data_IF_886623402564
#
_entry.id   IF_886623402564
#
_cell.length_a   1.000
_cell.length_b   1.000
_cell.length_c   1.000
_cell.angle_alpha   90.00
_cell.angle_beta   90.00
_cell.angle_gamma   90.00
#
_symmetry.space_group_name_H-M   'P 1'
#
loop_
_entity.id
_entity.type
_entity.pdbx_description
1 polymer ?
#
# COMPACT_ATOMS: atom_id res chain seq x y z
N UNK A 1 61.86 -15.30 -0.98
CA UNK A 1 60.83 -15.68 0.97
C UNK A 1 60.67 -17.60 0.16
N UNK A 2 61.65 -18.58 0.69
CA UNK A 2 61.42 -19.43 0.03
C UNK A 2 60.22 -20.04 0.45
N UNK A 3 59.82 -20.60 -1.01
CA UNK A 3 58.57 -21.32 -0.95
C UNK A 3 58.05 -22.36 0.39
N UNK A 4 58.73 -23.20 0.51
CA UNK A 4 59.05 -23.97 1.91
C UNK A 4 58.19 -22.95 2.92
N UNK A 5 59.01 -21.97 3.24
CA UNK A 5 58.65 -20.91 4.46
C UNK A 5 57.43 -20.32 4.74
N UNK A 6 56.98 -20.29 3.27
CA UNK A 6 55.39 -19.64 2.66
C UNK A 6 54.12 -21.16 3.02
N UNK A 7 54.70 -22.13 2.60
CA UNK A 7 54.32 -23.79 2.91
C UNK A 7 54.05 -24.18 4.58
N UNK A 8 54.79 -23.99 5.02
CA UNK A 8 54.90 -24.02 6.27
C UNK A 8 54.10 -23.14 7.69
N UNK A 9 54.23 -21.49 6.75
CA UNK A 9 53.52 -20.09 7.41
C UNK A 9 52.06 -21.15 7.16
N UNK A 10 51.62 -21.40 6.04
CA UNK A 10 50.39 -21.49 5.57
C UNK A 10 49.55 -23.01 6.27
N UNK A 11 50.31 -24.11 6.59
CA UNK A 11 49.96 -25.23 7.05
C UNK A 11 49.65 -24.96 8.55
N UNK A 12 50.46 -23.90 9.09
CA UNK A 12 50.71 -23.25 10.95
C UNK A 12 48.97 -22.73 10.73
N UNK A 13 49.08 -21.66 9.96
CA UNK A 13 47.53 -20.80 9.81
C UNK A 13 46.26 -21.67 9.92
N UNK A 14 46.34 -22.66 9.09
CA UNK A 14 45.54 -23.54 8.63
C UNK A 14 45.68 -24.74 10.03
N UNK A 15 46.17 -25.24 10.96
CA UNK A 15 45.91 -25.78 11.77
C UNK A 15 45.60 -25.08 13.31
N UNK A 16 45.91 -23.96 13.23
CA UNK A 16 45.69 -23.12 14.15
C UNK A 16 43.92 -22.76 14.00
N UNK A 17 43.61 -22.53 12.80
CA UNK A 17 42.21 -22.51 12.67
C UNK A 17 41.27 -23.75 12.76
N UNK A 18 42.09 -25.26 13.00
CA UNK A 18 41.49 -26.28 13.09
C UNK A 18 41.24 -26.48 14.14
N UNK A 19 42.40 -25.83 14.94
CA UNK A 19 42.42 -26.21 16.62
C UNK A 19 41.35 -24.81 17.01
N UNK A 20 41.52 -23.81 16.52
CA UNK A 20 40.07 -22.74 17.16
C UNK A 20 38.95 -23.20 16.91
N UNK A 21 38.39 -24.02 15.60
CA UNK A 21 37.13 -24.89 15.72
C UNK A 21 36.95 -25.97 16.68
N UNK A 22 38.42 -26.87 17.11
CA UNK A 22 37.64 -27.90 18.19
C UNK A 22 37.50 -26.96 19.22
N UNK A 23 37.87 -26.07 19.86
CA UNK A 23 38.07 -25.37 20.77
C UNK A 23 36.85 -24.86 21.55
N UNK A 24 35.85 -24.22 20.63
CA UNK A 24 34.61 -23.83 20.43
C UNK A 24 33.29 -23.94 19.96
N UNK A 25 33.29 -25.61 19.35
CA UNK A 25 32.30 -26.18 19.62
C UNK A 25 32.05 -26.80 20.73
N UNK A 26 32.84 -27.12 21.39
CA UNK A 26 32.77 -27.72 22.98
C UNK A 26 32.69 -26.92 23.97
N UNK A 27 32.26 -25.39 23.06
CA UNK A 27 31.31 -23.95 24.13
C UNK A 27 29.96 -23.97 23.71
N UNK A 28 29.71 -24.32 22.88
CA UNK A 28 28.36 -23.81 22.18
C UNK A 28 27.21 -24.11 22.77
N UNK A 29 27.85 -25.20 23.58
CA UNK A 29 26.71 -26.05 24.65
C UNK A 29 25.85 -25.13 25.65
N UNK A 30 26.10 -23.89 26.06
CA UNK A 30 25.42 -22.90 27.22
C UNK A 30 24.41 -22.27 26.44
N UNK A 31 23.41 -23.26 26.59
CA UNK A 31 21.96 -22.72 26.35
C UNK A 31 21.44 -21.02 26.28
N UNK A 32 20.87 -20.53 24.97
CA UNK A 32 20.42 -19.35 25.45
C UNK A 32 19.11 -19.29 26.06
N UNK A 33 18.69 -18.65 26.97
CA UNK A 33 17.57 -18.31 27.77
C UNK A 33 16.00 -17.72 27.14
N UNK A 34 16.45 -16.79 26.50
CA UNK A 34 15.69 -16.00 25.91
C UNK A 34 15.44 -15.64 24.50
N UNK A 35 14.65 -15.44 23.69
CA UNK A 35 14.24 -15.03 22.57
C UNK A 35 15.29 -14.02 21.70
N UNK A 36 15.81 -12.85 22.23
CA UNK A 36 16.69 -11.88 21.80
C UNK A 36 18.06 -12.59 21.95
N UNK A 37 18.72 -13.31 22.99
CA UNK A 37 19.55 -14.19 23.14
C UNK A 37 19.76 -15.00 21.82
N UNK A 38 18.95 -15.71 21.69
CA UNK A 38 19.27 -16.83 20.90
C UNK A 38 19.67 -16.57 19.38
N UNK A 39 18.78 -14.97 19.27
CA UNK A 39 18.75 -14.19 17.95
C UNK A 39 20.04 -13.59 17.90
N UNK A 40 20.79 -13.19 18.53
CA UNK A 40 22.70 -13.02 18.92
C UNK A 40 23.14 -14.20 18.74
N UNK A 41 22.71 -15.16 19.36
CA UNK A 41 23.26 -16.61 19.13
C UNK A 41 24.00 -16.97 17.79
N UNK A 42 22.58 -16.79 17.55
CA UNK A 42 22.46 -17.23 15.38
C UNK A 42 23.16 -15.91 14.68
N UNK A 43 23.14 -15.02 15.33
CA UNK A 43 23.65 -13.85 14.48
C UNK A 43 25.01 -14.08 14.22
N UNK A 44 25.68 -14.75 15.71
CA UNK A 44 27.10 -14.49 16.08
C UNK A 44 27.82 -16.21 14.74
N UNK A 45 26.99 -16.49 15.18
CA UNK A 45 27.12 -18.13 14.41
C UNK A 45 27.51 -17.92 12.56
N UNK A 46 26.34 -16.73 12.51
CA UNK A 46 26.50 -16.41 10.61
C UNK A 46 27.53 -15.55 10.19
N UNK A 47 28.07 -14.84 11.57
CA UNK A 47 28.90 -13.61 11.10
C UNK A 47 30.24 -14.73 11.14
N UNK A 48 30.29 -15.50 11.66
CA UNK A 48 31.60 -16.32 12.69
C UNK A 48 31.96 -17.23 10.98
N UNK A 49 30.45 -17.99 10.32
CA UNK A 49 30.81 -18.49 9.17
C UNK A 49 31.22 -17.86 8.14
N UNK A 50 30.44 -16.99 8.35
CA UNK A 50 30.76 -15.94 7.00
C UNK A 50 32.29 -15.76 6.88
N UNK A 51 32.64 -15.08 8.26
CA UNK A 51 34.59 -14.79 8.19
C UNK A 51 35.40 -15.70 7.56
N UNK A 52 34.52 -17.14 8.71
CA UNK A 52 35.43 -18.11 8.22
C UNK A 52 35.33 -18.68 6.41
N UNK A 53 34.55 -18.65 5.93
CA UNK A 53 34.55 -18.93 4.29
C UNK A 53 34.81 -17.96 3.62
N UNK A 54 35.33 -16.32 4.20
CA UNK A 54 35.77 -15.19 3.24
C UNK A 54 37.54 -15.31 3.34
N UNK A 55 38.02 -15.70 5.13
CA UNK A 55 39.65 -16.47 4.98
C UNK A 55 39.95 -17.86 4.53
N UNK A 56 38.84 -18.29 4.39
CA UNK A 56 39.36 -19.78 3.35
C UNK A 56 39.54 -19.82 1.75
N UNK A 57 38.42 -18.38 1.39
CA UNK A 57 38.72 -18.18 0.04
C UNK A 57 39.71 -17.53 -0.09
N UNK A 58 39.83 -16.35 0.49
CA UNK A 58 41.05 -15.74 0.52
C UNK A 58 42.19 -16.09 0.53
N UNK A 59 42.36 -17.47 1.21
CA UNK A 59 43.79 -18.17 1.37
C UNK A 59 44.07 -18.90 -0.16
N UNK A 60 42.66 -19.31 -0.46
CA UNK A 60 42.80 -20.04 -2.06
C UNK A 60 43.43 -19.06 -2.53
N UNK A 61 42.55 -18.33 -2.83
CA UNK A 61 42.81 -16.87 -3.93
C UNK A 61 44.39 -16.52 -4.20
N UNK A 62 45.14 -16.10 -2.65
CA UNK A 62 46.71 -15.77 -2.70
C UNK A 62 47.39 -16.73 -3.18
N UNK A 63 47.22 -18.19 -2.54
CA UNK A 63 48.04 -19.54 -3.23
C UNK A 63 47.96 -19.22 -4.65
N UNK A 64 46.39 -19.24 -5.68
CA UNK A 64 46.49 -19.81 -6.61
C UNK A 64 46.45 -18.80 -8.15
N UNK A 65 46.56 -17.23 -7.31
CA UNK A 65 45.98 -16.26 -8.19
C UNK A 65 47.29 -14.94 -7.71
N UNK A 66 47.66 -14.72 -6.34
CA UNK A 66 48.50 -14.00 -6.11
C UNK A 66 47.86 -12.51 -5.13
N UNK A 67 46.35 -12.87 -5.58
CA UNK A 67 45.17 -12.00 -5.55
C UNK A 67 44.03 -11.89 -3.92
N UNK A 68 43.72 -11.11 -3.96
CA UNK A 68 42.73 -11.00 -2.80
C UNK A 68 41.26 -10.51 -2.91
N UNK A 69 40.32 -10.76 -3.87
CA UNK A 69 39.38 -10.07 -4.49
C UNK A 69 38.19 -10.15 -3.56
N UNK A 70 38.24 -11.65 -3.18
CA UNK A 70 36.91 -12.02 -2.16
C UNK A 70 37.07 -11.14 -0.87
N UNK A 71 38.34 -10.54 -0.21
CA UNK A 71 38.02 -10.14 0.43
C UNK A 71 37.46 -8.71 0.63
N UNK A 72 38.17 -7.94 -1.06
CA UNK A 72 38.05 -6.30 -0.91
C UNK A 72 36.27 -6.43 -1.29
N UNK A 73 35.66 -7.74 -1.99
CA UNK A 73 34.23 -8.03 -2.30
C UNK A 73 33.93 -8.02 -0.84
N UNK A 74 34.11 -8.74 0.21
CA UNK A 74 33.02 -8.93 1.51
C UNK A 74 33.56 -7.63 2.14
N UNK A 75 34.46 -6.80 2.49
CA UNK A 75 35.28 -5.18 2.97
C UNK A 75 33.62 -4.52 2.47
N UNK A 76 33.08 -4.31 1.09
CA UNK A 76 32.50 -3.37 0.33
C UNK A 76 30.88 -3.78 1.07
N UNK A 77 30.85 -5.00 0.64
CA UNK A 77 29.82 -5.52 1.23
C UNK A 77 29.15 -5.58 2.91
N UNK A 78 30.18 -5.72 3.20
CA UNK A 78 29.84 -5.15 4.71
C UNK A 78 29.98 -3.70 5.29
N UNK A 79 30.64 -2.49 4.52
CA UNK A 79 30.51 -1.29 4.37
C UNK A 79 29.04 -0.93 3.78
N UNK A 80 28.85 -1.25 2.68
CA UNK A 80 27.21 -1.25 2.55
C UNK A 80 26.33 -1.12 3.01
N UNK A 81 26.32 -2.51 4.01
CA UNK A 81 25.28 -2.95 5.10
C UNK A 81 24.93 -2.58 6.12
N UNK A 82 26.50 -1.79 6.51
CA UNK A 82 26.58 -0.90 7.58
C UNK A 82 26.04 0.95 7.40
N UNK A 83 26.47 1.16 5.90
CA UNK A 83 25.69 2.30 5.62
C UNK A 83 24.34 2.40 5.22
N UNK A 84 23.86 0.90 4.88
CA UNK A 84 22.32 0.96 4.68
C UNK A 84 21.78 0.58 6.23
N UNK A 85 22.20 -0.11 7.34
CA UNK A 85 21.58 0.04 8.60
C UNK A 85 21.85 1.87 9.03
N UNK A 86 22.45 2.75 8.77
CA UNK A 86 22.36 3.69 9.39
C UNK A 86 21.70 4.40 8.64
N UNK A 87 20.96 4.58 7.22
CA UNK A 87 19.75 4.94 6.63
C UNK A 87 18.85 4.76 6.89
N UNK A 88 19.14 3.37 7.54
CA UNK A 88 17.25 2.75 7.56
C UNK A 88 16.80 3.34 9.83
N UNK A 89 18.02 3.67 10.25
CA UNK A 89 17.84 4.02 11.68
C UNK A 89 17.27 5.29 11.64
N UNK A 90 18.31 6.39 10.81
CA UNK A 90 17.83 7.88 10.43
C UNK A 90 16.18 7.77 9.80
N UNK A 91 15.95 6.87 8.94
CA UNK A 91 14.73 7.13 8.72
C UNK A 91 13.63 6.78 9.29
N UNK A 92 13.76 5.89 10.16
CA UNK A 92 12.87 5.29 11.41
C UNK A 92 12.76 6.52 12.49
N UNK A 93 13.79 7.29 12.92
CA UNK A 93 14.06 8.40 13.29
C UNK A 93 13.25 9.59 13.33
N UNK A 94 12.90 9.93 12.12
CA UNK A 94 12.23 10.90 11.13
C UNK A 94 11.07 10.26 11.46
N UNK A 95 10.88 8.99 10.79
CA UNK A 95 9.63 8.86 10.57
C UNK A 95 8.62 9.00 11.99
N UNK A 96 9.09 8.59 13.24
CA UNK A 96 9.13 8.32 14.58
C UNK A 96 8.54 9.77 14.99
N UNK A 97 9.41 10.87 14.48
CA UNK A 97 9.23 12.56 14.82
C UNK A 97 7.87 12.76 14.07
N UNK A 98 7.91 12.10 12.63
CA UNK A 98 6.61 12.93 12.10
C UNK A 98 5.37 12.49 12.38
N UNK A 99 5.35 10.95 12.78
CA UNK A 99 3.98 10.18 13.74
C UNK A 99 3.82 11.00 14.78
N UNK A 100 4.87 11.82 15.68
CA UNK A 100 4.86 12.00 16.70
C UNK A 100 3.97 13.75 16.83
N UNK A 101 4.59 14.43 15.56
CA UNK A 101 3.79 15.66 14.95
C UNK A 101 2.31 15.60 14.54
N UNK A 102 2.24 14.24 13.58
CA UNK A 102 0.68 14.19 13.35
C UNK A 102 -0.11 14.05 14.36
N UNK A 103 -0.19 13.11 15.73
CA UNK A 103 -0.27 12.50 16.74
C UNK A 103 -0.89 13.85 17.72
N UNK A 104 0.45 15.17 17.58
CA UNK A 104 0.28 16.37 18.39
C UNK A 104 -1.00 17.13 17.90
N UNK A 105 -1.19 17.22 16.14
CA UNK A 105 -1.88 17.66 15.49
C UNK A 105 -3.42 17.37 15.51
N UNK A 106 -3.36 15.83 15.65
CA UNK A 106 -4.94 15.53 15.57
C UNK A 106 -5.46 15.59 17.15
N UNK A 107 -4.84 15.87 17.84
CA UNK A 107 -5.36 15.80 19.69
C UNK A 107 -5.58 17.44 19.46
N UNK A 108 -5.28 18.47 18.65
CA UNK A 108 -5.10 20.03 18.59
C UNK A 108 -6.21 19.95 18.17
N UNK A 109 -6.46 19.12 16.94
CA UNK A 109 -7.99 19.43 16.10
C UNK A 109 -9.27 18.66 16.66
N UNK A 110 -9.07 17.77 17.16
CA UNK A 110 -10.01 17.21 18.24
C UNK A 110 -10.52 18.18 19.45
N UNK A 111 -9.63 18.50 19.86
CA UNK A 111 -9.59 19.64 21.35
C UNK A 111 -10.66 20.97 20.62
N UNK A 112 -10.30 21.10 19.37
CA UNK A 112 -10.62 22.67 18.59
C UNK A 112 -12.69 22.36 18.12
N UNK A 113 -12.69 21.03 17.04
CA UNK A 113 -14.15 20.53 17.05
C UNK A 113 -14.65 20.31 18.17
N UNK A 114 -13.97 19.90 19.39
CA UNK A 114 -14.89 19.92 20.50
C UNK A 114 -15.66 21.15 21.27
N UNK A 115 -14.67 21.90 21.31
CA UNK A 115 -15.09 23.30 21.52
C UNK A 115 -16.15 24.26 20.95
N UNK A 116 -15.60 24.19 19.44
CA UNK A 116 -16.69 24.71 18.82
C UNK A 116 -18.05 24.43 18.61
N UNK A 117 -17.64 23.07 18.82
CA UNK A 117 -19.10 22.11 18.70
C UNK A 117 -20.01 22.87 20.19
N UNK A 118 -19.31 23.07 21.73
CA UNK A 118 -19.58 23.23 22.62
C UNK A 118 -20.42 24.98 22.56
N UNK A 119 -19.96 25.24 21.81
CA UNK A 119 -20.03 26.56 21.54
C UNK A 119 -21.19 27.03 20.46
N UNK A 120 -21.23 26.26 19.38
CA UNK A 120 -22.59 26.20 18.99
C UNK A 120 -23.55 25.21 19.26
N UNK A 121 -23.62 25.02 20.36
CA UNK A 121 -24.29 23.84 21.20
C UNK A 121 -25.09 25.43 22.28
N UNK A 122 -24.25 26.21 22.74
CA UNK A 122 -24.63 26.98 23.68
C UNK A 122 -25.16 28.51 22.89
N UNK A 123 -25.16 28.53 21.66
CA UNK A 123 -25.24 29.74 21.20
C UNK A 123 -26.95 28.84 20.37
N UNK A 124 -26.63 27.89 20.16
CA UNK A 124 -28.46 27.60 19.95
C UNK A 124 -29.08 27.52 21.29
N UNK A 125 -29.26 27.15 22.41
CA UNK A 125 -29.71 27.16 23.34
C UNK A 125 -29.72 28.87 23.52
N UNK A 126 -29.03 29.68 23.78
CA UNK A 126 -29.41 31.03 23.77
C UNK A 126 -30.47 31.81 23.00
N UNK A 127 -30.45 31.25 21.62
CA UNK A 127 -31.26 31.73 20.10
C UNK A 127 -33.12 30.88 20.72
N UNK A 128 -32.87 30.01 20.69
CA UNK A 128 -34.13 28.65 21.64
C UNK A 128 -34.91 29.84 22.78
N UNK A 129 -34.12 30.24 23.81
CA UNK A 129 -34.65 30.85 24.69
C UNK A 129 -34.94 32.09 24.42
N UNK A 130 -34.88 32.97 23.63
CA UNK A 130 -34.45 34.03 23.41
C UNK A 130 -36.19 33.77 22.53
N UNK A 131 -35.95 33.33 21.16
CA UNK A 131 -36.91 33.02 20.83
C UNK A 131 -38.53 32.72 21.33
N UNK A 132 -38.27 31.94 22.43
CA UNK A 132 -39.19 31.39 23.47
C UNK A 132 -40.44 32.65 24.19
N UNK A 133 -39.12 33.61 25.08
CA UNK A 133 -39.16 34.97 25.25
C UNK A 133 -39.48 36.32 24.33
N UNK A 134 -39.40 36.03 23.00
CA UNK A 134 -39.91 37.29 21.91
C UNK A 134 -41.26 36.57 21.99
N UNK A 135 -41.66 35.52 21.45
CA UNK A 135 -43.08 34.80 21.59
C UNK A 135 -44.10 34.66 22.70
N UNK A 136 -43.18 35.00 23.62
CA UNK A 136 -44.03 34.96 24.89
C UNK A 136 -44.72 36.42 25.26
N UNK A 137 -43.76 37.27 24.82
CA UNK A 137 -43.54 38.61 25.27
C UNK A 137 -44.39 39.51 23.73
N UNK A 138 -44.74 38.86 22.96
CA UNK A 138 -45.54 39.35 21.69
C UNK A 138 -46.99 39.08 22.22
N UNK A 139 -47.11 37.57 22.76
CA UNK A 139 -48.53 37.48 23.38
C UNK A 139 -49.20 38.08 24.25
N UNK A 140 -48.67 38.27 25.02
CA UNK A 140 -48.45 38.95 26.06
C UNK A 140 -49.34 40.46 26.06
N UNK A 141 -48.14 41.13 24.68
CA UNK A 141 -48.87 42.37 24.24
C UNK A 141 -50.29 42.39 23.23
N UNK A 142 -50.21 41.27 22.85
CA UNK A 142 -51.78 40.96 22.17
C UNK A 142 -52.51 41.01 23.29
N UNK A 143 -52.54 39.90 24.22
CA UNK A 143 -53.41 40.07 25.66
C UNK A 143 -53.74 40.93 25.87
N UNK A 144 -52.57 42.50 25.91
CA UNK A 144 -52.87 43.65 26.42
C UNK A 144 -53.74 44.44 25.78
N UNK A 145 -53.29 44.17 24.12
CA UNK A 145 -54.23 45.11 23.52
C UNK A 145 -55.41 44.74 22.77
N UNK A 146 -55.30 43.18 23.22
CA UNK A 146 -56.74 42.86 23.40
C UNK A 146 -57.98 43.46 23.99
N UNK A 147 -57.51 43.41 25.38
CA UNK A 147 -58.29 43.59 26.91
C UNK A 147 -58.31 45.23 26.91
N UNK A 148 -57.47 46.05 26.44
CA UNK A 148 -57.50 47.30 26.21
C UNK A 148 -58.14 48.03 25.46
N UNK A 149 -58.72 47.04 24.05
CA UNK A 149 -59.74 47.49 23.42
C UNK A 149 -61.04 47.63 23.58
N UNK A 150 -60.84 46.42 24.47
CA UNK A 150 -62.54 45.50 24.91
C UNK A 150 -62.88 46.67 25.57
N UNK A 151 -61.90 46.95 26.93
CA UNK A 151 -62.50 48.19 28.09
C UNK A 151 -62.64 49.09 27.52
N UNK A 152 -61.87 49.92 26.61
CA UNK A 152 -61.86 50.85 25.50
C UNK A 152 -63.94 51.39 24.94
N UNK A 153 -64.09 50.47 24.58
CA UNK A 153 -65.13 50.04 23.57
C UNK A 153 -66.25 49.67 24.86
N UNK A 154 -66.04 48.90 26.02
CA UNK A 154 -67.20 48.85 26.96
C UNK A 154 -66.95 50.66 28.00
N UNK A 155 -66.18 51.31 28.04
CA UNK A 155 -66.42 52.27 28.80
C UNK A 155 -67.03 53.26 27.75
N UNK A 156 -66.54 53.41 26.38
CA UNK A 156 -67.32 54.20 25.45
C UNK A 156 -69.05 53.77 25.48
N UNK A 157 -69.49 52.44 25.27
CA UNK A 157 -70.80 51.84 25.14
C UNK A 157 -71.17 52.83 26.32
N UNK A 158 -70.76 52.83 27.06
CA UNK A 158 -71.33 53.01 29.00
C UNK A 158 -71.52 54.54 29.18
N UNK A 159 -70.30 55.56 28.70
CA UNK A 159 -70.68 57.06 28.17
C UNK A 159 -71.36 57.48 27.56
N UNK A 160 -72.19 56.77 26.13
CA UNK A 160 -72.70 57.27 25.56
C UNK A 160 -74.38 56.75 25.37
N UNK A 161 -74.56 55.58 26.84
CA UNK A 161 -75.44 54.81 26.81
C UNK A 161 -76.34 54.92 25.96
N UNK A 162 -76.21 54.72 24.47
CA UNK A 162 -76.34 54.30 23.21
C UNK A 162 -77.83 52.88 23.38
N UNK A 163 -79.04 53.30 22.84
CA UNK A 163 -79.77 52.14 22.82
C UNK A 163 -78.93 50.97 22.41
N UNK A 164 -78.95 49.90 22.52
CA UNK A 164 -78.28 48.58 21.59
C UNK A 164 -78.84 48.28 20.57
N UNK A 165 -78.75 47.95 19.86
CA UNK A 165 -79.00 47.88 18.32
C UNK A 165 -80.05 46.22 18.82
N UNK A 166 -81.11 46.43 17.89
CA UNK A 166 -81.92 45.00 18.38
C UNK A 166 -80.79 43.93 17.88
N UNK A 167 -80.21 42.81 18.69
CA UNK A 167 -80.01 41.34 18.14
C UNK A 167 -79.87 41.40 16.89
N UNK A 168 -79.22 41.09 16.25
CA UNK A 168 -78.94 40.37 14.88
C UNK A 168 -80.04 39.41 14.85
N UNK A 169 -80.57 39.12 14.17
CA UNK A 169 -81.54 38.52 13.79
C UNK A 169 -81.22 36.95 13.50
N UNK A 170 -81.17 35.66 14.79
CA UNK A 170 -80.19 34.57 14.46
C UNK A 170 -80.09 33.60 13.08
N UNK A 171 -81.41 34.44 12.27
CA UNK A 171 -81.66 33.84 10.85
C UNK A 171 -79.95 34.43 10.46
N UNK A 172 -79.66 35.17 10.35
CA UNK A 172 -78.41 35.77 9.50
C UNK A 172 -77.63 35.59 10.22
N UNK A 173 -76.84 35.14 11.00
CA UNK A 173 -76.04 34.90 12.36
C UNK A 173 -75.79 33.02 11.68
N UNK A 174 -77.02 31.98 11.69
CA UNK A 174 -76.99 31.10 11.47
C UNK A 174 -76.62 31.14 9.78
N UNK A 175 -77.20 31.70 8.78
CA UNK A 175 -76.23 31.85 7.34
C UNK A 175 -75.21 31.66 7.17
N UNK A 176 -74.98 33.05 8.08
CA UNK A 176 -73.39 33.39 8.04
C UNK A 176 -72.59 32.45 8.45
N UNK A 177 -72.75 32.03 9.46
CA UNK A 177 -72.26 30.36 9.81
C UNK A 177 -72.37 29.33 9.45
N UNK A 178 -73.48 28.85 8.86
CA UNK A 178 -73.25 27.86 7.86
C UNK A 178 -72.45 27.99 6.49
N UNK A 179 -72.19 29.21 5.96
CA UNK A 179 -71.67 29.50 4.93
C UNK A 179 -69.92 29.61 5.35
N UNK A 180 -69.78 29.91 6.08
CA UNK A 180 -68.35 29.86 6.68
C UNK A 180 -67.82 28.65 6.98
N UNK A 181 -68.58 27.64 7.52
CA UNK A 181 -68.64 26.30 7.48
C UNK A 181 -68.25 25.49 6.48
N UNK A 182 -69.34 25.88 5.39
CA UNK A 182 -69.25 25.50 3.91
C UNK A 182 -67.75 25.84 3.40
N UNK A 183 -67.85 27.11 3.79
CA UNK A 183 -66.45 27.48 3.15
C UNK A 183 -64.41 27.03 3.95
N UNK A 184 -64.95 26.74 5.00
CA UNK A 184 -63.77 26.00 5.58
C UNK A 184 -63.97 24.02 4.80
N UNK A 185 -65.16 23.67 5.01
CA UNK A 185 -65.44 22.49 4.65
C UNK A 185 -64.36 22.37 2.91
N UNK A 186 -64.87 23.42 1.75
CA UNK A 186 -64.56 23.22 0.88
C UNK A 186 -62.66 23.26 0.65
N UNK A 187 -62.20 24.26 1.58
CA UNK A 187 -60.55 24.64 1.72
C UNK A 187 -59.99 23.07 2.39
N UNK A 188 -60.91 22.69 3.53
CA UNK A 188 -60.35 20.91 4.04
C UNK A 188 -59.93 20.21 2.84
N UNK A 189 -61.41 20.12 2.19
CA UNK A 189 -61.62 19.02 0.89
C UNK A 189 -60.15 19.52 -0.31
N UNK A 190 -60.42 21.09 -0.81
CA UNK A 190 -59.02 21.43 -1.33
C UNK A 190 -57.38 21.24 -0.99
N UNK A 191 -56.74 21.05 0.30
CA UNK A 191 -56.07 20.77 0.80
C UNK A 191 -55.74 19.26 1.05
N UNK A 192 -57.05 18.53 1.34
CA UNK A 192 -56.65 17.27 1.31
C UNK A 192 -56.48 16.20 0.02
N UNK A 193 -57.48 16.75 -1.03
CA UNK A 193 -56.48 16.56 -2.21
C UNK A 193 -55.08 17.23 -2.71
N UNK A 194 -55.08 18.01 -2.16
CA UNK A 194 -53.54 18.31 -2.80
C UNK A 194 -52.37 17.08 -2.08
N UNK A 195 -52.68 17.37 -0.60
CA UNK A 195 -51.69 15.70 0.21
C UNK A 195 -52.06 14.50 -0.94
N UNK A 196 -53.19 14.11 -1.04
CA UNK A 196 -53.31 12.77 -1.78
C UNK A 196 -52.56 13.29 -3.46
N UNK A 197 -52.67 14.36 -3.81
CA UNK A 197 -51.98 14.54 -5.03
C UNK A 197 -50.43 14.51 -4.98
N UNK A 198 -50.03 14.95 -3.60
CA UNK A 198 -48.40 15.22 -3.54
C UNK A 198 -48.23 13.72 -2.29
N UNK A 199 -48.70 12.73 -2.10
CA UNK A 199 -48.02 11.81 -1.47
C UNK A 199 -48.10 10.38 -2.69
N UNK A 200 -48.69 10.55 -3.75
CA UNK A 200 -48.99 9.97 -5.29
C UNK A 200 -47.57 10.30 -6.04
N UNK A 201 -47.48 11.80 -6.02
CA UNK A 201 -46.11 11.85 -6.65
C UNK A 201 -45.19 11.54 -6.20
N UNK A 202 -45.04 11.61 -4.59
CA UNK A 202 -43.68 11.53 -3.83
C UNK A 202 -43.88 9.76 -4.13
N UNK A 203 -44.73 8.76 -3.92
CA UNK A 203 -44.63 7.49 -3.79
C UNK A 203 -44.06 7.30 -5.67
N UNK A 204 -44.60 8.19 -6.26
CA UNK A 204 -44.06 7.82 -7.96
C UNK A 204 -42.71 7.94 -8.13
N UNK A 205 -42.02 9.04 -7.37
CA UNK A 205 -41.00 9.97 -7.56
C UNK A 205 -39.63 8.60 -6.93
N UNK A 206 -40.55 8.19 -5.72
CA UNK A 206 -39.37 7.03 -4.76
C UNK A 206 -39.30 6.16 -5.51
N UNK A 207 -40.26 5.20 -6.20
CA UNK A 207 -40.18 4.05 -7.08
C UNK A 207 -39.41 4.61 -8.41
N UNK A 208 -39.36 5.66 -9.23
CA UNK A 208 -38.73 6.18 -10.30
C UNK A 208 -36.66 6.15 -9.88
N UNK A 209 -36.79 6.80 -8.57
CA UNK A 209 -35.10 6.94 -7.80
C UNK A 209 -35.04 5.32 -7.88
N UNK A 210 -35.74 4.15 -7.29
CA UNK A 210 -35.18 3.19 -6.53
C UNK A 210 -35.23 1.71 -8.05
N UNK A 211 -35.95 2.65 -9.05
CA UNK A 211 -35.61 1.45 -10.37
C UNK A 211 -34.38 2.58 -10.93
N UNK A 212 -33.95 3.44 -10.67
CA UNK A 212 -32.19 4.30 -11.19
C UNK A 212 -31.25 3.30 -10.37
N UNK A 213 -31.91 3.83 -9.35
CA UNK A 213 -30.79 3.12 -8.69
C UNK A 213 -30.30 1.50 -8.86
N UNK A 214 -31.71 0.76 -8.96
CA UNK A 214 -31.60 -0.62 -9.28
C UNK A 214 -30.48 -0.91 -10.99
N UNK A 215 -30.99 -0.54 -11.28
CA UNK A 215 -30.29 0.17 -12.92
C UNK A 215 -28.99 0.03 -12.76
N UNK A 216 -28.52 1.08 -11.68
CA UNK A 216 -27.13 1.23 -11.42
C UNK A 216 -26.43 0.49 -11.02
N UNK A 217 -27.16 0.14 -9.69
CA UNK A 217 -26.25 -1.23 -9.14
C UNK A 217 -26.18 -2.50 -9.93
N UNK A 218 -26.68 -2.91 -11.12
CA UNK A 218 -26.63 -4.19 -11.84
C UNK A 218 -25.66 -3.54 -12.60
N UNK A 219 -25.71 -2.23 -13.41
CA UNK A 219 -24.60 -1.87 -14.32
C UNK A 219 -23.22 -2.48 -13.64
N UNK A 220 -23.12 -1.67 -12.82
CA UNK A 220 -21.92 -1.59 -11.58
C UNK A 220 -21.08 -3.21 -11.51
N UNK A 221 -22.44 -4.26 -10.65
CA UNK A 221 -21.90 -5.22 -10.99
C UNK A 221 -21.66 -6.04 -12.11
N UNK A 222 -22.14 -6.18 -13.13
CA UNK A 222 -21.37 -6.15 -14.68
C UNK A 222 -20.04 -5.78 -14.93
N UNK A 223 -19.96 -4.51 -14.50
CA UNK A 223 -18.33 -3.75 -14.89
C UNK A 223 -17.92 -4.62 -13.68
N UNK A 224 -17.71 -4.63 -12.49
CA UNK A 224 -16.89 -5.63 -11.66
C UNK A 224 -16.72 -7.26 -12.27
N UNK A 225 -17.83 -7.63 -12.56
CA UNK A 225 -17.72 -8.72 -13.38
C UNK A 225 -16.56 -9.21 -14.59
N UNK A 226 -16.98 -8.01 -14.97
CA UNK A 226 -16.42 -7.97 -16.14
C UNK A 226 -14.59 -7.38 -16.34
N UNK A 227 -14.59 -6.44 -15.55
CA UNK A 227 -13.46 -6.32 -14.73
C UNK A 227 -12.38 -7.67 -14.22
N UNK A 228 -13.34 -7.99 -12.99
CA UNK A 228 -12.56 -9.58 -13.20
C UNK A 228 -12.14 -10.36 -13.55
N UNK A 229 -12.68 -11.00 -14.60
CA UNK A 229 -12.46 -11.63 -16.07
C UNK A 229 -11.14 -11.04 -16.87
N UNK A 230 -11.10 -9.68 -17.24
CA UNK A 230 -10.17 -8.88 -17.79
C UNK A 230 -8.87 -9.16 -17.22
N UNK A 231 -8.94 -8.69 -15.75
CA UNK A 231 -7.64 -8.85 -14.74
C UNK A 231 -7.43 -11.06 -14.95
N UNK A 232 -8.05 -11.49 -14.84
CA UNK A 232 -7.82 -12.81 -14.85
C UNK A 232 -6.89 -13.38 -15.93
N UNK A 233 -7.62 -12.31 -17.26
CA UNK A 233 -7.12 -12.63 -18.80
C UNK A 233 -5.51 -12.03 -18.74
N UNK A 234 -5.22 -11.23 -17.87
CA UNK A 234 -4.22 -10.14 -18.00
C UNK A 234 -3.28 -10.98 -17.17
N UNK A 235 -3.41 -11.20 -15.88
CA UNK A 235 -2.61 -12.33 -14.87
C UNK A 235 -2.08 -13.89 -15.84
N UNK A 236 -3.17 -14.26 -16.30
CA UNK A 236 -2.64 -15.48 -17.29
C UNK A 236 -2.24 -15.19 -18.23
N UNK A 237 -2.18 -14.04 -19.47
CA UNK A 237 -1.00 -13.66 -20.22
C UNK A 237 0.27 -13.68 -19.90
N UNK A 238 0.22 -12.76 -19.13
CA UNK A 238 1.87 -12.00 -17.22
C UNK A 238 2.52 -13.32 -17.76
N UNK A 239 1.91 -14.60 -17.49
CA UNK A 239 2.34 -15.89 -16.67
C UNK A 239 2.66 -16.46 -18.12
N UNK A 240 1.91 -16.26 -19.01
CA UNK A 240 2.73 -16.79 -20.27
C UNK A 240 4.28 -16.29 -20.98
N UNK A 241 3.97 -15.02 -21.19
CA UNK A 241 4.83 -14.00 -21.41
C UNK A 241 6.02 -14.18 -20.76
N UNK A 242 5.84 -14.51 -18.83
CA UNK A 242 7.22 -14.49 -18.48
C UNK A 242 7.71 -16.27 -18.85
N UNK A 243 6.76 -17.06 -18.65
CA UNK A 243 7.07 -18.44 -19.15
C UNK A 243 7.84 -18.58 -20.65
N UNK A 244 7.13 -17.67 -21.40
CA UNK A 244 8.13 -17.47 -22.90
C UNK A 244 9.36 -16.85 -22.70
N UNK A 245 9.36 -15.75 -22.29
CA UNK A 245 10.74 -15.22 -21.29
C UNK A 245 11.60 -16.10 -21.27
N UNK A 246 11.68 -16.74 -19.95
CA UNK A 246 12.48 -17.92 -19.08
C UNK A 246 12.85 -18.84 -20.23
N UNK A 247 11.69 -19.47 -21.00
CA UNK A 247 12.17 -20.52 -21.70
C UNK A 247 12.80 -19.99 -22.95
N UNK A 248 12.71 -18.62 -23.82
CA UNK A 248 14.01 -18.51 -24.63
C UNK A 248 15.44 -17.99 -24.20
N UNK A 249 15.50 -17.32 -22.61
CA UNK A 249 16.76 -17.28 -22.05
C UNK A 249 17.66 -18.81 -22.02
N UNK A 250 16.42 -19.55 -21.12
CA UNK A 250 17.43 -21.10 -20.93
C UNK A 250 17.60 -21.61 -22.41
N UNK A 251 16.53 -21.28 -23.59
CA UNK A 251 17.41 -22.26 -24.95
C UNK A 251 18.18 -21.28 -25.46
N UNK A 252 18.54 -20.18 -25.23
CA UNK A 252 19.80 -19.57 -25.58
C UNK A 252 21.07 -19.54 -24.91
N UNK A 253 20.86 -20.01 -23.83
CA UNK A 253 21.96 -20.37 -22.68
C UNK A 253 22.20 -21.74 -22.77
N UNK A 254 21.52 -23.12 -23.59
CA UNK A 254 22.09 -24.59 -23.63
C UNK A 254 22.48 -24.08 -25.30
N UNK A 255 21.94 -23.31 -26.02
CA UNK A 255 22.87 -23.10 -27.20
C UNK A 255 23.85 -22.72 -27.39
N UNK A 256 24.10 -21.52 -26.51
CA UNK A 256 25.80 -20.92 -25.99
C UNK A 256 26.35 -22.01 -25.43
N UNK A 257 25.86 -23.01 -24.42
CA UNK A 257 26.90 -23.87 -23.72
C UNK A 257 27.01 -24.92 -24.83
N UNK A 258 26.36 -25.62 -25.84
CA UNK A 258 26.73 -26.52 -26.68
C UNK A 258 28.24 -25.90 -27.83
N UNK A 259 28.15 -24.77 -28.32
CA UNK A 259 28.65 -24.12 -29.06
C UNK A 259 29.98 -23.95 -28.36
N UNK A 260 30.12 -23.71 -26.94
CA UNK A 260 31.42 -23.35 -26.57
C UNK A 260 31.73 -25.05 -26.72
N UNK A 261 31.21 -25.86 -25.91
CA UNK A 261 31.69 -27.23 -25.80
C UNK A 261 31.75 -28.13 -27.52
N UNK A 262 31.34 -27.47 -27.94
CA UNK A 262 31.64 -27.77 -29.38
C UNK A 262 32.93 -27.14 -30.12
N UNK A 263 32.96 -26.08 -29.60
CA UNK A 263 34.41 -24.81 -29.98
C UNK A 263 35.71 -25.74 -29.53
N UNK A 264 35.36 -26.20 -28.10
CA UNK A 264 36.78 -26.38 -27.20
C UNK A 264 36.80 -28.01 -27.89
N UNK A 265 35.69 -28.60 -28.36
CA UNK A 265 36.15 -30.08 -28.87
C UNK A 265 37.18 -29.76 -30.63
N UNK A 266 36.14 -28.63 -31.21
CA UNK A 266 37.27 -28.63 -32.35
C UNK A 266 38.52 -27.78 -32.09
N UNK A 267 39.24 -27.15 -31.10
CA UNK A 267 39.75 -26.72 -30.96
C UNK A 267 41.48 -28.13 -30.41
N UNK A 268 40.50 -28.94 -29.46
CA UNK A 268 41.42 -30.06 -29.04
C UNK A 268 41.53 -31.13 -29.97
N UNK A 269 40.49 -31.17 -31.23
CA UNK A 269 40.77 -32.28 -32.37
C UNK A 269 41.60 -31.75 -33.31
N UNK A 270 41.30 -30.33 -33.50
CA UNK A 270 42.49 -29.31 -34.38
C UNK A 270 43.79 -29.76 -34.55
N UNK A 271 44.05 -29.53 -32.26
CA UNK A 271 45.46 -29.44 -32.00
C UNK A 271 45.85 -30.71 -32.22
N UNK A 272 45.18 -31.77 -31.80
CA UNK A 272 45.60 -33.37 -31.90
C UNK A 272 46.04 -33.77 -33.39
N UNK A 273 44.95 -33.37 -34.21
CA UNK A 273 45.58 -33.82 -35.26
C UNK A 273 46.56 -32.90 -35.82
N UNK A 274 46.87 -31.66 -35.63
CA UNK A 274 47.96 -31.22 -35.97
C UNK A 274 49.40 -31.92 -35.24
N UNK A 275 48.94 -32.68 -33.89
CA UNK A 275 50.35 -33.09 -33.35
C UNK A 275 50.62 -34.90 -34.10
N UNK A 276 49.31 -35.08 -34.46
CA UNK A 276 49.58 -36.61 -35.14
C UNK A 276 50.56 -35.68 -36.21
N UNK A 277 49.87 -35.08 -37.09
CA UNK A 277 50.93 -34.73 -38.12
C UNK A 277 52.57 -34.45 -37.96
N UNK A 278 52.76 -33.80 -36.88
CA UNK A 278 54.12 -33.10 -36.52
C UNK A 278 55.14 -34.14 -36.19
N UNK A 279 54.64 -35.49 -35.24
CA UNK A 279 55.03 -36.55 -34.35
C UNK A 279 54.86 -37.80 -35.39
N UNK A 280 54.76 -37.32 -36.62
CA UNK A 280 53.84 -38.78 -37.62
C UNK A 280 53.40 -40.13 -36.64
N UNK A 281 52.27 -40.23 -36.53
CA UNK A 281 51.98 -40.81 -35.76
C UNK A 281 50.61 -41.59 -36.48
N UNK A 282 50.17 -42.57 -36.32
CA UNK A 282 49.05 -43.22 -36.55
C UNK A 282 49.26 -43.45 -38.83
N UNK A 283 48.23 -42.74 -38.95
CA UNK A 283 47.93 -42.86 -40.87
C UNK A 283 49.11 -42.13 -41.41
N UNK A 284 49.86 -40.90 -40.74
CA UNK A 284 50.58 -40.24 -41.12
C UNK A 284 52.71 -40.62 -40.92
N UNK A 285 52.55 -42.01 -40.50
CA UNK A 285 54.13 -42.27 -40.56
C UNK A 285 54.89 -42.17 -41.17
N UNK A 286 54.06 -42.26 -42.94
CA UNK A 286 54.54 -42.08 -44.13
C UNK A 286 55.38 -40.69 -43.74
N UNK A 287 54.88 -39.74 -43.19
CA UNK A 287 55.85 -38.44 -43.50
C UNK A 287 56.89 -38.47 -43.00
N UNK A 288 57.30 -39.25 -42.16
CA UNK A 288 58.53 -39.46 -40.90
C UNK A 288 59.44 -39.52 -42.00
N UNK A 289 59.26 -40.68 -42.93
CA UNK A 289 60.62 -41.22 -44.24
C UNK A 289 60.54 -40.60 -45.23
N UNK A 290 59.43 -39.42 -45.47
CA UNK A 290 59.69 -38.74 -46.60
C UNK A 290 60.83 -37.40 -46.46
N UNK A 291 60.60 -37.11 -44.94
CA UNK A 291 62.46 -36.09 -44.80
C UNK A 291 63.89 -37.22 -44.62
N UNK A 292 64.06 -38.20 -45.55
CA UNK A 292 64.79 -38.86 -45.58
C UNK A 292 65.46 -38.57 -46.97
N UNK A 293 65.22 -37.69 -48.07
CA UNK A 293 65.70 -37.94 -49.31
C UNK A 293 66.56 -36.43 -48.90
N UNK A 294 68.04 -36.28 -49.76
CA UNK A 294 68.75 -35.54 -49.35
C UNK A 294 68.93 -34.95 -50.84
N UNK A 295 68.64 -33.16 -50.85
CA UNK A 295 68.49 -32.53 -51.68
C UNK A 295 69.72 -32.21 -51.89
N UNK A 296 70.83 -32.77 -52.33
CA UNK A 296 72.27 -32.55 -52.63
C UNK A 296 71.96 -32.79 -54.49
N UNK A 297 71.62 -30.74 -55.00
CA UNK A 297 71.28 -30.60 -56.51
C UNK A 297 72.57 -29.22 -56.80
N UNK A 298 73.44 -29.35 -57.08
CA UNK A 298 74.84 -28.91 -57.53
C UNK A 298 74.69 -29.16 -59.19
N UNK A 299 74.61 -27.85 -59.87
CA UNK A 299 75.12 -27.53 -61.30
C UNK A 299 73.56 -26.71 -61.51
N UNK A 300 74.10 -25.30 -62.52
CA UNK A 300 75.27 -24.57 -62.93
C UNK A 300 75.08 -23.04 -62.33
#
# INVERSE_FOLDING_TARGET
>A
MDALLFTLTLEVVLLQIRILEGTTELKADKKCKSRNEKAQCDKFTRDRQMVKDVIRRTLIEIVETGQWYTLEQATKVLQSRFSSAITMRLKHEQLEMTLKGIVKELITKRNQWILETHNANKKIALLRDKMKDDYQNAKARLCYAEKWVIARAESLELQLNVPRPPLPRADYEQRVHDELVRAYELQIKEREDLLVYWKERYTRDIADICDRVSKKCEQLRIAIARHEELQNLYNLHEGEMRGWLTFKRERAARIALQERLNTAAKRIQSWWRGIMVRRALGQFRYLRSAKKSPSKGKKK
#
